data_IF_388193366464
#
_entry.id   IF_388193366464
#
_cell.length_a   1.000
_cell.length_b   1.000
_cell.length_c   1.000
_cell.angle_alpha   90.00
_cell.angle_beta   90.00
_cell.angle_gamma   90.00
#
_symmetry.space_group_name_H-M   'P 1'
#
loop_
_entity.id
_entity.type
_entity.pdbx_description
1 polymer ?
#
# COMPACT_ATOMS: atom_id res chain seq x y z
N UNK A 1 4.76 29.80 -23.06
CA UNK A 1 5.80 29.26 -23.86
C UNK A 1 5.55 28.37 -23.41
N UNK A 2 5.23 26.79 -24.85
CA UNK A 2 4.59 25.49 -24.30
C UNK A 2 6.48 24.94 -23.46
N UNK A 3 6.65 24.11 -22.36
CA UNK A 3 7.73 23.67 -22.22
C UNK A 3 7.66 22.25 -23.01
N UNK A 4 8.94 22.21 -23.04
CA UNK A 4 9.14 20.84 -23.87
C UNK A 4 9.84 19.52 -22.77
N UNK A 5 9.32 18.58 -22.64
CA UNK A 5 9.98 17.42 -21.90
C UNK A 5 10.71 16.44 -22.31
N UNK A 6 11.58 15.72 -21.99
CA UNK A 6 11.41 14.31 -22.89
C UNK A 6 11.60 13.25 -21.39
N UNK A 7 10.73 12.15 -21.72
CA UNK A 7 10.14 11.24 -21.38
C UNK A 7 10.92 9.83 -21.33
N UNK A 8 11.59 9.64 -20.30
CA UNK A 8 12.40 8.21 -20.67
C UNK A 8 12.00 7.27 -20.41
N UNK A 9 11.08 6.96 -20.34
CA UNK A 9 9.98 4.93 -19.88
C UNK A 9 10.54 3.79 -19.99
N UNK A 10 10.67 2.95 -18.80
CA UNK A 10 10.52 1.41 -19.13
C UNK A 10 10.08 0.80 -19.86
N UNK A 11 9.66 0.21 -20.77
CA UNK A 11 9.61 -0.43 -21.83
C UNK A 11 9.91 -2.07 -21.34
N UNK A 12 9.07 -3.15 -21.33
CA UNK A 12 9.37 -3.86 -21.46
C UNK A 12 7.64 -5.26 -21.62
N UNK A 13 7.48 -5.90 -22.71
CA UNK A 13 6.71 -6.91 -23.34
C UNK A 13 7.31 -8.50 -22.91
N UNK A 14 6.89 -9.05 -21.85
CA UNK A 14 7.62 -10.42 -21.58
C UNK A 14 6.83 -11.41 -22.84
N UNK A 15 6.13 -11.23 -23.57
CA UNK A 15 5.84 -11.43 -24.61
C UNK A 15 6.67 -11.22 -26.26
N UNK A 16 7.47 -10.38 -26.15
CA UNK A 16 8.12 -9.95 -27.07
C UNK A 16 9.51 -9.41 -27.41
N UNK A 17 9.96 -9.07 -26.00
CA UNK A 17 11.39 -8.24 -25.67
C UNK A 17 12.19 -9.25 -24.43
N UNK A 18 13.19 -9.40 -25.01
CA UNK A 18 14.31 -10.63 -24.25
C UNK A 18 14.78 -9.50 -22.89
N UNK A 19 14.73 -8.35 -23.07
CA UNK A 19 15.55 -7.61 -21.56
C UNK A 19 14.68 -6.36 -22.04
N UNK A 20 14.57 -5.74 -20.63
CA UNK A 20 13.88 -4.41 -20.64
C UNK A 20 14.61 -3.25 -21.38
N UNK A 21 14.09 -2.02 -21.51
CA UNK A 21 14.73 -1.08 -22.18
C UNK A 21 13.98 0.49 -21.85
N UNK A 22 14.80 0.96 -22.36
CA UNK A 22 14.62 2.73 -22.05
C UNK A 22 14.02 3.71 -23.55
N UNK A 23 12.73 3.34 -23.42
CA UNK A 23 12.17 4.18 -24.60
C UNK A 23 12.12 6.19 -24.35
N UNK A 24 12.54 6.55 -25.68
CA UNK A 24 12.41 8.39 -25.29
C UNK A 24 11.03 8.88 -25.97
N UNK A 25 10.63 9.74 -25.42
CA UNK A 25 9.41 10.40 -26.07
C UNK A 25 9.34 11.91 -25.66
N UNK A 26 9.06 12.60 -26.70
CA UNK A 26 9.58 14.29 -26.70
C UNK A 26 7.60 14.46 -26.59
N UNK A 27 7.49 15.42 -25.11
CA UNK A 27 6.11 15.95 -25.26
C UNK A 27 6.17 17.44 -24.79
N UNK A 28 4.96 18.07 -25.31
CA UNK A 28 5.14 19.43 -24.99
C UNK A 28 3.79 20.07 -24.36
N UNK A 29 4.55 20.88 -22.89
CA UNK A 29 3.43 21.47 -22.21
C UNK A 29 2.76 22.65 -22.45
N UNK A 30 1.59 22.62 -23.32
CA UNK A 30 0.57 23.75 -23.44
C UNK A 30 0.07 24.17 -22.25
N UNK A 31 0.00 23.57 -21.28
CA UNK A 31 -0.73 23.90 -20.01
C UNK A 31 -0.12 22.81 -18.92
N UNK A 32 -0.37 23.41 -17.69
CA UNK A 32 0.28 22.34 -16.73
C UNK A 32 -0.57 21.40 -16.56
N UNK A 33 0.49 20.27 -16.37
CA UNK A 33 -0.18 18.78 -16.06
C UNK A 33 0.27 17.94 -15.45
N UNK A 34 -0.05 16.83 -15.14
CA UNK A 34 0.46 15.91 -14.00
C UNK A 34 1.20 14.78 -15.16
N UNK A 35 2.11 13.92 -14.24
CA UNK A 35 2.42 13.09 -15.20
C UNK A 35 1.62 11.98 -16.04
N UNK A 36 0.48 11.57 -14.89
CA UNK A 36 -0.60 11.08 -15.50
C UNK A 36 -1.17 11.38 -16.76
N UNK A 37 -1.38 12.73 -17.06
CA UNK A 37 -1.80 13.32 -18.07
C UNK A 37 -0.77 13.41 -19.31
N UNK A 38 -0.12 13.10 -19.10
CA UNK A 38 1.03 13.78 -20.21
C UNK A 38 1.23 11.82 -20.57
N UNK A 39 1.42 10.72 -19.72
CA UNK A 39 1.29 9.46 -20.03
C UNK A 39 0.34 9.01 -21.37
N UNK A 40 -1.14 9.72 -20.96
CA UNK A 40 -1.74 9.38 -21.71
C UNK A 40 -2.22 10.16 -23.04
N UNK A 41 -1.55 11.25 -23.03
CA UNK A 41 -1.48 11.75 -24.46
C UNK A 41 0.08 11.14 -25.03
N UNK A 42 1.21 10.79 -24.53
CA UNK A 42 1.76 9.80 -25.20
C UNK A 42 1.27 8.71 -25.70
N UNK A 43 0.39 8.16 -24.79
CA UNK A 43 -0.43 6.93 -25.58
C UNK A 43 -1.13 6.85 -26.40
N UNK A 44 -1.92 8.23 -26.65
CA UNK A 44 -2.55 8.66 -27.63
C UNK A 44 -2.57 8.48 -28.62
N UNK A 45 -1.16 9.43 -29.02
CA UNK A 45 -0.87 10.40 -29.46
C UNK A 45 0.76 9.65 -30.40
N UNK A 46 1.54 9.01 -29.63
CA UNK A 46 2.68 8.49 -30.49
C UNK A 46 3.03 6.56 -29.78
N UNK A 47 2.12 6.32 -28.95
CA UNK A 47 2.51 4.94 -28.42
C UNK A 47 1.33 4.12 -27.90
N UNK A 48 0.43 3.42 -28.87
CA UNK A 48 -0.62 2.84 -28.04
C UNK A 48 -0.31 1.71 -27.50
N UNK A 49 0.99 1.15 -27.09
CA UNK A 49 1.78 0.38 -26.85
C UNK A 49 1.68 0.26 -25.26
N UNK A 50 2.07 1.48 -24.98
CA UNK A 50 2.24 2.26 -23.45
C UNK A 50 1.52 1.54 -22.65
N UNK A 51 1.84 1.16 -21.42
CA UNK A 51 1.16 0.62 -20.74
C UNK A 51 1.36 0.87 -19.65
N UNK A 52 0.45 1.13 -18.30
CA UNK A 52 0.11 2.01 -17.18
C UNK A 52 -1.02 1.49 -16.13
N UNK A 53 -1.04 1.60 -14.98
CA UNK A 53 -2.17 1.70 -14.29
C UNK A 53 -2.47 2.85 -13.75
N UNK A 54 -4.44 3.17 -14.48
CA UNK A 54 -4.76 4.33 -13.18
C UNK A 54 -6.46 4.18 -13.58
N UNK A 55 -7.04 4.81 -12.40
CA UNK A 55 -8.13 4.69 -12.44
C UNK A 55 -8.76 6.28 -11.56
N UNK A 56 -8.76 6.43 -10.47
CA UNK A 56 -9.48 7.78 -10.08
C UNK A 56 -9.15 9.27 -10.42
N UNK A 57 -7.79 9.28 -10.85
CA UNK A 57 -7.04 10.14 -11.08
C UNK A 57 -7.01 11.66 -10.20
N UNK A 58 -7.64 11.41 -8.87
CA UNK A 58 -7.12 11.93 -7.61
C UNK A 58 -6.64 11.68 -6.37
N UNK A 59 -5.47 11.00 -6.37
CA UNK A 59 -4.55 10.60 -5.40
C UNK A 59 -5.12 9.36 -4.66
N UNK A 60 -6.40 8.61 -4.65
CA UNK A 60 -7.50 8.43 -3.59
C UNK A 60 -7.24 6.53 -4.04
N UNK A 61 -7.25 6.25 -5.31
CA UNK A 61 -6.98 4.69 -5.02
C UNK A 61 -5.48 4.20 -5.69
N UNK A 62 -4.65 4.38 -5.51
CA UNK A 62 -3.02 4.26 -5.73
C UNK A 62 -2.60 3.19 -6.79
N UNK A 63 -3.70 3.33 -8.07
CA UNK A 63 -3.51 2.35 -9.22
C UNK A 63 -2.41 2.98 -10.08
N UNK A 64 -2.04 4.33 -9.97
CA UNK A 64 -0.99 4.86 -10.65
C UNK A 64 0.40 5.25 -9.46
N UNK A 65 0.63 4.62 -9.19
CA UNK A 65 1.65 4.52 -8.26
C UNK A 65 3.08 3.56 -9.17
N UNK A 66 4.35 4.62 -9.15
CA UNK A 66 5.42 4.06 -10.10
C UNK A 66 6.75 4.53 -9.35
N UNK A 67 7.82 4.91 -10.53
CA UNK A 67 9.17 5.50 -9.69
C UNK A 67 8.94 6.77 -10.90
N UNK A 68 8.96 7.67 -10.66
CA UNK A 68 9.44 8.92 -11.14
C UNK A 68 10.74 9.76 -10.75
N UNK A 69 11.65 9.86 -11.65
CA UNK A 69 12.89 10.51 -11.48
C UNK A 69 13.76 9.96 -9.91
N UNK A 70 13.07 8.66 -9.40
CA UNK A 70 13.70 7.89 -8.58
C UNK A 70 12.70 8.04 -7.18
N UNK A 71 12.25 8.38 -7.24
CA UNK A 71 11.10 8.97 -6.33
C UNK A 71 10.05 7.74 -6.54
N UNK A 72 9.42 7.27 -5.50
CA UNK A 72 7.60 6.54 -5.52
C UNK A 72 6.91 7.51 -4.95
N UNK A 73 5.91 7.69 -6.13
CA UNK A 73 4.94 8.84 -6.27
C UNK A 73 3.72 8.43 -6.92
N UNK A 74 2.65 8.88 -7.02
CA UNK A 74 1.17 8.30 -7.79
C UNK A 74 1.27 9.46 -8.91
N UNK A 75 1.16 9.11 -10.49
CA UNK A 75 1.47 10.26 -11.49
C UNK A 75 0.21 10.89 -11.85
N UNK A 76 -1.05 10.52 -11.24
CA UNK A 76 -1.57 11.25 -10.79
C UNK A 76 -1.43 12.71 -10.00
N UNK A 77 -0.86 12.70 -9.61
CA UNK A 77 -0.60 13.54 -8.12
C UNK A 77 0.73 14.51 -8.46
N UNK A 78 1.87 14.14 -9.29
CA UNK A 78 2.93 14.74 -9.57
C UNK A 78 2.89 16.22 -10.73
N UNK A 79 3.42 16.69 -10.47
CA UNK A 79 2.94 18.02 -11.57
C UNK A 79 4.34 17.67 -12.21
N UNK A 80 4.41 17.82 -13.89
CA UNK A 80 5.20 18.25 -14.54
C UNK A 80 6.18 19.29 -13.68
N UNK A 81 5.76 20.19 -13.98
CA UNK A 81 6.19 21.88 -13.37
C UNK A 81 6.84 21.54 -11.94
N UNK A 82 6.80 20.47 -10.92
CA UNK A 82 7.26 20.72 -9.80
C UNK A 82 8.60 19.61 -9.39
N UNK A 83 9.38 18.81 -10.94
CA UNK A 83 9.83 17.90 -10.82
C UNK A 83 11.59 19.12 -11.00
N UNK A 84 11.59 20.21 -11.84
CA UNK A 84 12.41 20.75 -11.60
C UNK A 84 13.72 20.86 -12.81
N UNK A 85 13.10 19.36 -13.74
CA UNK A 85 13.95 19.01 -14.33
C UNK A 85 12.99 18.70 -15.88
N UNK A 86 13.81 18.53 -17.37
CA UNK A 86 13.61 18.48 -18.20
C UNK A 86 13.14 17.41 -19.04
N UNK A 87 13.98 16.55 -18.59
CA UNK A 87 14.21 14.88 -18.23
C UNK A 87 13.19 14.15 -17.09
N UNK A 88 12.36 13.23 -17.49
CA UNK A 88 11.46 12.64 -17.03
C UNK A 88 11.94 11.13 -17.05
N UNK A 89 12.31 10.50 -15.96
CA UNK A 89 12.85 8.92 -16.12
C UNK A 89 11.34 7.92 -15.21
N UNK A 90 10.48 7.06 -16.10
CA UNK A 90 9.43 6.75 -15.49
C UNK A 90 9.60 5.06 -15.60
N UNK A 91 9.35 4.50 -14.39
CA UNK A 91 9.85 3.03 -13.80
C UNK A 91 9.06 2.56 -13.43
N UNK A 92 9.16 0.96 -13.51
CA UNK A 92 7.57 0.39 -12.79
C UNK A 92 8.08 0.05 -10.82
N UNK A 93 7.42 0.28 -10.55
CA UNK A 93 7.51 -0.35 -8.56
C UNK A 93 9.06 -1.78 -8.98
N UNK A 94 9.44 -1.38 -8.12
CA UNK A 94 10.61 -2.44 -7.76
C UNK A 94 10.23 -3.41 -7.27
N UNK A 95 10.44 -4.86 -7.28
CA UNK A 95 10.47 -5.51 -6.01
C UNK A 95 9.05 -5.88 -6.59
N UNK A 96 8.55 -5.95 -7.50
CA UNK A 96 7.21 -6.19 -7.99
C UNK A 96 6.99 -7.40 -9.15
N UNK A 97 7.09 -8.56 -9.94
CA UNK A 97 6.95 -8.53 -10.65
C UNK A 97 6.33 -8.00 -12.31
N UNK A 98 7.16 -7.37 -13.44
CA UNK A 98 6.78 -6.91 -14.06
C UNK A 98 5.47 -7.60 -14.94
N UNK A 99 4.77 -7.29 -15.14
CA UNK A 99 3.50 -7.59 -16.05
C UNK A 99 3.85 -7.03 -17.87
N UNK A 100 3.85 -5.68 -17.68
CA UNK A 100 4.22 -5.15 -19.25
C UNK A 100 4.69 -3.64 -18.39
N UNK A 101 5.56 -3.30 -19.46
CA UNK A 101 5.96 -1.73 -19.19
C UNK A 101 6.28 -1.02 -17.69
N UNK A 102 5.03 -0.61 -17.35
CA UNK A 102 4.89 0.53 -15.72
C UNK A 102 3.62 -0.33 -15.29
N UNK A 103 3.74 -1.23 -15.23
CA UNK A 103 2.25 -2.15 -15.01
C UNK A 103 3.48 -3.63 -14.25
N UNK A 104 3.00 -3.22 -12.72
CA UNK A 104 3.41 -5.08 -12.45
C UNK A 104 2.62 -5.41 -11.47
N UNK A 105 2.77 -6.99 -11.29
CA UNK A 105 1.98 -7.65 -10.19
C UNK A 105 1.74 -7.17 -8.56
N UNK A 106 0.79 -7.21 -8.45
CA UNK A 106 0.78 -7.25 -6.91
C UNK A 106 0.00 -7.82 -6.19
N UNK A 107 0.07 -9.20 -6.77
CA UNK A 107 -0.49 -10.45 -6.14
C UNK A 107 0.56 -10.42 -4.50
N UNK A 108 1.79 -10.72 -5.03
CA UNK A 108 2.92 -10.72 -3.64
C UNK A 108 2.28 -9.55 -2.43
N UNK A 109 2.20 -8.47 -3.14
CA UNK A 109 1.58 -7.66 -1.89
C UNK A 109 0.57 -7.53 -1.22
N UNK A 110 -0.83 -8.52 -2.01
CA UNK A 110 -1.96 -8.74 -1.70
C UNK A 110 -1.95 -9.95 -0.76
N UNK A 111 -1.18 -10.99 -0.81
CA UNK A 111 -0.96 -12.25 -0.10
C UNK A 111 -0.34 -11.65 1.29
N UNK A 112 0.74 -10.75 1.26
CA UNK A 112 1.17 -10.58 2.50
C UNK A 112 0.39 -10.06 2.98
N UNK A 113 -0.43 -8.98 2.58
CA UNK A 113 -1.91 -8.49 3.39
C UNK A 113 -2.94 -9.13 4.03
N UNK A 114 -3.33 -9.74 3.10
CA UNK A 114 -4.31 -11.13 3.72
C UNK A 114 -3.81 -12.41 4.70
N UNK A 115 -2.97 -12.55 4.94
CA UNK A 115 -1.92 -12.75 5.78
C UNK A 115 -1.74 -12.58 7.19
N UNK A 116 -2.71 -11.50 7.73
CA UNK A 116 -2.90 -10.75 8.52
C UNK A 116 -4.50 -10.57 9.08
N UNK A 117 -5.06 -10.76 8.09
CA UNK A 117 -6.92 -10.81 7.59
C UNK A 117 -6.98 -9.20 7.58
N UNK A 118 -7.05 -8.63 6.98
CA UNK A 118 -7.16 -6.95 6.82
C UNK A 118 -8.66 -6.77 6.80
N UNK A 119 -9.70 -7.02 7.82
CA UNK A 119 -10.90 -6.68 8.51
C UNK A 119 -10.79 -6.84 9.67
N UNK A 120 -11.87 -6.22 10.36
CA UNK A 120 -12.16 -6.11 11.44
C UNK A 120 -13.29 -7.53 12.39
N UNK A 121 -12.32 -8.65 13.36
CA UNK A 121 -13.00 -9.55 13.61
C UNK A 121 -13.85 -9.58 14.68
N UNK A 122 -15.16 -9.64 14.67
CA UNK A 122 -16.14 -9.94 15.75
C UNK A 122 -16.09 -11.06 16.11
N UNK A 123 -16.41 -10.79 17.70
CA UNK A 123 -17.21 -12.26 18.48
C UNK A 123 -18.29 -12.96 17.22
N UNK A 124 -18.06 -14.18 16.98
CA UNK A 124 -18.91 -14.61 16.67
C UNK A 124 -20.11 -15.21 17.65
N UNK A 125 -20.84 -14.49 17.18
CA UNK A 125 -22.28 -14.73 18.21
C UNK A 125 -22.46 -16.45 18.77
N UNK A 126 -21.78 -17.14 19.59
CA UNK A 126 -21.88 -18.26 20.05
C UNK A 126 -23.26 -18.58 19.78
N UNK A 127 -23.76 -19.34 18.92
CA UNK A 127 -24.95 -20.25 19.30
C UNK A 127 -26.48 -19.51 19.30
N UNK A 128 -27.00 -19.90 17.97
CA UNK A 128 -28.66 -20.02 17.82
C UNK A 128 -29.41 -19.20 17.10
N UNK A 129 -28.67 -18.32 16.76
CA UNK A 129 -29.49 -16.77 16.28
C UNK A 129 -29.66 -16.73 14.77
N UNK A 130 -30.20 -18.03 13.59
CA UNK A 130 -30.85 -17.28 12.40
C UNK A 130 -31.41 -16.28 12.39
N UNK A 131 -30.38 -15.14 12.15
CA UNK A 131 -31.57 -13.54 11.79
C UNK A 131 -32.17 -14.16 10.76
N UNK A 132 -33.48 -14.17 10.63
CA UNK A 132 -34.30 -14.24 9.89
C UNK A 132 -34.27 -13.07 8.78
N UNK A 133 -34.43 -13.22 7.33
CA UNK A 133 -34.36 -12.12 7.11
C UNK A 133 -35.18 -10.62 6.51
N UNK A 134 -34.71 -9.63 6.92
CA UNK A 134 -35.78 -8.43 7.01
C UNK A 134 -35.75 -7.30 7.97
N UNK A 135 -34.78 -7.72 9.20
CA UNK A 135 -34.52 -6.79 10.60
C UNK A 135 -33.14 -6.93 10.57
N UNK A 136 -32.31 -7.11 9.63
CA UNK A 136 -30.99 -6.93 9.24
C UNK A 136 -30.46 -5.26 9.44
N UNK A 137 -30.57 -4.28 8.71
CA UNK A 137 -30.38 -3.45 8.23
C UNK A 137 -30.25 -2.15 10.31
N UNK A 138 -31.70 -2.67 10.71
CA UNK A 138 -31.47 -1.47 12.33
C UNK A 138 -30.59 -2.06 13.49
N UNK A 139 -30.36 -3.93 13.27
CA UNK A 139 -29.48 -4.37 14.11
C UNK A 139 -28.10 -3.80 13.81
N UNK A 140 -27.45 -3.67 12.94
CA UNK A 140 -26.74 -3.05 12.68
C UNK A 140 -26.09 -1.70 13.02
N UNK A 141 -26.71 -0.93 13.13
CA UNK A 141 -27.29 0.75 13.36
C UNK A 141 -27.12 0.78 14.47
N UNK A 142 -27.89 -0.14 15.16
CA UNK A 142 -27.99 -0.07 17.25
C UNK A 142 -27.44 -0.71 17.59
N UNK A 143 -26.26 -2.06 16.72
CA UNK A 143 -25.03 -2.65 17.60
C UNK A 143 -24.30 -0.94 18.89
N UNK A 144 -23.70 -1.73 19.94
CA UNK A 144 -22.84 -0.93 20.78
C UNK A 144 -21.33 -1.49 19.81
N UNK A 145 -21.50 -2.47 19.26
CA UNK A 145 -20.14 -2.96 18.84
C UNK A 145 -19.82 -1.91 17.34
N UNK A 146 -20.70 -1.40 17.30
CA UNK A 146 -19.99 -0.10 15.71
C UNK A 146 -19.78 1.00 16.08
N UNK A 147 -19.95 1.49 17.44
CA UNK A 147 -19.89 3.00 17.72
C UNK A 147 -18.20 2.76 18.19
N UNK A 148 -17.49 3.75 17.91
CA UNK A 148 -15.94 3.85 18.13
C UNK A 148 -16.43 5.92 18.50
N UNK A 149 -15.53 5.94 19.59
CA UNK A 149 -14.81 7.58 20.39
C UNK A 149 -13.89 7.93 19.47
N UNK A 150 -14.30 9.30 19.34
CA UNK A 150 -13.34 10.09 18.73
C UNK A 150 -11.80 9.97 19.48
N UNK A 151 -11.58 9.61 20.34
CA UNK A 151 -10.39 9.46 20.95
C UNK A 151 -10.20 8.01 20.31
N UNK A 152 -10.48 7.18 20.14
CA UNK A 152 -10.50 6.22 19.87
C UNK A 152 -10.09 5.88 17.78
N UNK A 153 -10.95 7.05 17.21
CA UNK A 153 -10.90 7.38 15.59
C UNK A 153 -9.71 7.55 15.52
N UNK A 154 -8.99 8.74 16.37
CA UNK A 154 -7.90 9.62 16.06
C UNK A 154 -6.41 8.45 16.11
N UNK A 155 -6.85 7.81 17.36
CA UNK A 155 -5.93 6.94 17.06
C UNK A 155 -5.64 5.76 15.98
N UNK A 156 -6.38 5.18 15.45
CA UNK A 156 -6.23 5.00 14.19
C UNK A 156 -6.56 5.19 12.87
N UNK A 157 -6.71 6.23 12.91
CA UNK A 157 -7.05 7.71 11.13
C UNK A 157 -5.86 7.27 10.65
N UNK A 158 -4.36 7.90 11.06
CA UNK A 158 -3.56 7.73 10.63
C UNK A 158 -2.80 6.67 9.88
N UNK A 159 -3.23 5.07 10.05
CA UNK A 159 -3.48 4.06 9.49
C UNK A 159 -4.52 3.75 8.40
N UNK A 160 -5.36 4.31 8.33
CA UNK A 160 -7.24 3.89 7.60
C UNK A 160 -7.05 5.00 6.43
N UNK A 161 -5.72 5.94 6.26
CA UNK A 161 -5.44 6.88 5.25
C UNK A 161 -4.55 5.88 4.30
N UNK A 162 -4.05 4.58 4.47
CA UNK A 162 -4.00 4.06 3.78
C UNK A 162 -4.52 3.26 2.44
N UNK A 163 -4.25 3.65 0.77
CA UNK A 163 -4.72 3.65 -0.29
C UNK A 163 -4.03 2.35 -1.08
N UNK A 164 -3.38 1.36 -0.31
CA UNK A 164 -2.91 0.20 -0.90
C UNK A 164 -1.66 0.37 -2.39
N UNK A 165 -1.35 1.40 -2.59
CA UNK A 165 -0.80 2.15 -3.86
C UNK A 165 0.45 0.90 -3.86
N UNK A 166 1.02 0.51 -3.14
CA UNK A 166 2.43 -0.68 -3.03
C UNK A 166 3.58 -0.10 -2.96
N UNK A 167 3.63 1.76 -3.02
CA UNK A 167 4.81 1.79 -2.92
C UNK A 167 5.95 1.84 -1.80
N UNK A 168 5.18 1.24 -0.57
CA UNK A 168 6.30 1.07 0.75
C UNK A 168 6.47 -0.41 0.84
N UNK A 169 6.01 -1.25 0.19
CA UNK A 169 5.95 -2.47 0.28
C UNK A 169 7.10 -2.42 -1.29
N UNK A 170 7.36 -2.00 -1.95
CA UNK A 170 7.69 -1.80 -3.36
C UNK A 170 9.36 -1.12 -2.85
N UNK A 171 9.55 -0.39 -2.14
CA UNK A 171 10.66 0.51 -1.66
C UNK A 171 11.21 0.00 -0.49
N UNK A 172 11.02 -0.96 0.04
CA UNK A 172 11.26 -1.92 1.37
C UNK A 172 12.53 -2.63 0.97
N UNK A 173 14.06 -2.60 1.68
CA UNK A 173 15.02 -3.38 1.44
C UNK A 173 15.03 -4.48 1.88
N UNK A 174 13.70 -4.85 2.80
CA UNK A 174 13.95 -6.31 3.07
C UNK A 174 12.96 -7.12 2.46
N UNK A 175 12.08 -6.32 1.57
CA UNK A 175 11.26 -7.20 0.69
C UNK A 175 12.13 -7.43 -0.57
N UNK A 176 12.93 -6.77 -1.05
CA UNK A 176 13.89 -6.64 -1.94
C UNK A 176 14.87 -8.30 -1.99
N UNK A 177 15.18 -8.79 -0.29
CA UNK A 177 15.91 -9.68 -0.30
C UNK A 177 15.13 -11.22 0.51
N UNK A 178 14.02 -10.57 0.97
CA UNK A 178 13.00 -11.91 1.43
C UNK A 178 11.30 -11.56 1.00
N UNK A 179 11.57 -11.94 -0.10
CA UNK A 179 9.87 -12.55 -0.78
C UNK A 179 9.11 -13.08 0.20
N UNK A 180 9.24 -13.75 1.43
CA UNK A 180 8.51 -14.01 2.24
C UNK A 180 8.25 -13.15 3.28
N UNK A 181 8.44 -12.06 3.15
CA UNK A 181 8.61 -10.40 4.23
C UNK A 181 6.92 -10.09 4.18
N UNK A 182 6.46 -10.12 5.32
CA UNK A 182 4.88 -9.37 5.28
C UNK A 182 4.72 -7.55 4.45
N UNK A 183 6.24 -6.94 4.99
CA UNK A 183 6.18 -6.12 3.97
C UNK A 183 5.62 -5.01 5.25
N UNK A 184 5.89 -3.56 5.28
CA UNK A 184 5.35 -2.39 6.12
C UNK A 184 3.95 -2.28 6.33
N UNK A 185 3.45 -1.87 5.02
CA UNK A 185 1.52 -1.88 5.44
C UNK A 185 1.39 -3.16 6.05
N UNK A 186 1.62 -4.18 5.28
CA UNK A 186 0.56 -5.45 5.89
C UNK A 186 0.49 -5.49 8.15
N UNK A 187 1.82 -5.45 7.74
CA UNK A 187 2.34 -5.13 9.57
C UNK A 187 1.62 -3.81 10.39
N UNK A 188 1.51 -2.70 9.18
CA UNK A 188 0.70 -1.13 9.87
C UNK A 188 -0.58 -1.33 9.92
N UNK A 189 -1.05 -2.02 9.14
CA UNK A 189 -2.64 -2.93 8.78
C UNK A 189 -2.95 -3.57 10.09
N UNK A 190 -2.00 -4.38 10.67
CA UNK A 190 -2.73 -5.39 11.31
C UNK A 190 -2.37 -4.53 12.79
N UNK A 191 -1.53 -3.69 12.93
CA UNK A 191 -1.47 -2.51 14.15
C UNK A 191 -2.53 -1.57 14.02
N UNK A 192 -3.03 -1.46 13.41
CA UNK A 192 -4.64 -0.52 12.77
C UNK A 192 -5.95 -1.14 13.47
N UNK A 193 -5.39 -2.55 12.95
CA UNK A 193 -6.80 -3.42 13.67
C UNK A 193 -6.69 -3.84 15.18
N UNK A 194 -5.77 -4.42 16.01
CA UNK A 194 -5.11 -4.36 16.73
C UNK A 194 -5.81 -3.08 18.01
N UNK A 195 -5.74 -1.96 17.29
CA UNK A 195 -6.32 -0.76 18.03
C UNK A 195 -7.78 -0.38 17.90
N UNK A 196 -8.38 -1.16 16.77
CA UNK A 196 -9.60 -0.82 16.92
C UNK A 196 -10.04 -1.51 17.72
N UNK A 197 -11.08 -0.51 18.72
CA UNK A 197 -11.88 -0.91 19.80
C UNK A 197 -12.91 -1.79 19.52
N UNK A 198 -13.52 -2.33 18.19
CA UNK A 198 -14.68 -3.27 17.00
C UNK A 198 -13.81 -4.34 16.82
N UNK A 199 -12.71 -4.49 16.97
CA UNK A 199 -12.01 -5.56 16.66
C UNK A 199 -11.47 -6.70 17.68
N UNK A 200 -11.84 -8.04 17.68
CA UNK A 200 -12.15 -8.74 18.92
C UNK A 200 -10.82 -9.66 18.68
N UNK A 201 -10.00 -9.96 17.78
CA UNK A 201 -9.17 -10.63 17.63
C UNK A 201 -7.64 -10.44 18.93
N UNK A 202 -7.80 -11.91 19.39
CA UNK A 202 -7.03 -12.44 20.41
C UNK A 202 -5.29 -12.05 20.08
N UNK A 203 -4.30 -12.40 20.93
CA UNK A 203 -3.05 -12.67 20.70
C UNK A 203 -3.09 -13.76 19.49
N UNK A 204 -3.30 -15.03 20.01
CA UNK A 204 -3.45 -16.00 19.24
C UNK A 204 -3.83 -15.70 17.89
N UNK A 205 -4.21 -15.15 17.19
CA UNK A 205 -5.10 -14.55 16.19
C UNK A 205 -3.85 -13.82 14.82
N UNK A 206 -2.92 -13.56 15.40
CA UNK A 206 -1.51 -12.56 15.15
C UNK A 206 -0.15 -13.27 15.71
N UNK A 207 -0.16 -13.57 16.53
CA UNK A 207 1.02 -14.36 16.70
C UNK A 207 1.94 -14.94 15.79
N UNK A 208 1.51 -15.49 15.03
CA UNK A 208 1.99 -15.97 13.65
C UNK A 208 3.35 -14.76 13.40
N UNK A 209 3.07 -13.61 13.42
CA UNK A 209 3.65 -12.40 12.65
C UNK A 209 5.10 -12.39 13.34
N UNK A 210 4.58 -12.94 14.61
CA UNK A 210 5.89 -12.47 15.43
C UNK A 210 7.49 -13.49 15.14
N UNK A 211 7.91 -13.43 13.67
CA UNK A 211 9.08 -14.64 13.52
C UNK A 211 9.71 -13.27 12.29
N UNK A 212 10.85 -13.91 12.06
CA UNK A 212 11.92 -13.17 10.95
C UNK A 212 11.23 -12.67 9.38
N UNK A 213 10.39 -13.17 8.99
CA UNK A 213 9.30 -12.95 7.68
C UNK A 213 8.07 -11.99 8.24
N UNK A 214 8.24 -11.47 9.38
CA UNK A 214 7.13 -10.80 10.06
C UNK A 214 7.55 -9.48 11.07
N UNK A 215 7.42 -9.92 12.37
CA UNK A 215 8.00 -8.57 13.13
C UNK A 215 9.54 -8.37 13.10
N UNK A 216 10.09 -9.41 13.24
CA UNK A 216 11.56 -8.98 13.52
C UNK A 216 12.59 -9.10 12.78
N UNK A 217 11.95 -8.87 11.05
CA UNK A 217 12.26 -9.04 10.02
C UNK A 217 12.76 -7.36 9.39
N UNK A 218 11.94 -6.26 9.67
CA UNK A 218 12.02 -4.95 9.61
C UNK A 218 13.78 -4.51 9.97
N UNK A 219 14.20 -4.22 8.96
CA UNK A 219 15.75 -3.21 9.54
C UNK A 219 15.51 -1.94 9.99
N UNK A 220 14.20 -1.33 10.00
CA UNK A 220 14.13 0.09 10.76
C UNK A 220 14.57 1.01 9.90
N UNK A 221 14.59 1.09 8.60
CA UNK A 221 15.57 1.87 7.70
C UNK A 221 14.25 2.84 7.57
N UNK A 222 12.99 3.25 7.63
CA UNK A 222 12.36 4.45 7.55
C UNK A 222 11.99 4.62 6.06
N UNK A 223 12.32 3.96 5.52
CA UNK A 223 11.81 3.99 3.85
C UNK A 223 10.60 4.55 3.20
N UNK A 224 9.62 3.18 4.05
CA UNK A 224 8.47 3.30 3.71
C UNK A 224 7.73 4.52 4.54
N UNK A 225 8.13 4.89 5.29
CA UNK A 225 7.31 6.87 5.93
C UNK A 225 7.57 7.12 4.64
N UNK A 226 8.85 7.82 4.26
CA UNK A 226 10.21 8.44 3.19
C UNK A 226 8.97 8.34 2.41
N UNK A 227 8.21 7.38 1.33
CA UNK A 227 7.30 7.25 0.09
C UNK A 227 6.43 7.20 -0.04
N UNK A 228 5.91 7.44 1.48
CA UNK A 228 4.20 7.24 1.33
C UNK A 228 3.66 8.25 1.12
N UNK A 229 2.57 8.27 0.06
CA UNK A 229 2.09 9.58 -0.75
C UNK A 229 1.18 10.29 0.54
N UNK A 230 0.21 9.24 1.23
CA UNK A 230 -0.49 9.39 2.29
C UNK A 230 -0.09 9.57 3.56
N UNK A 231 1.32 9.69 3.78
CA UNK A 231 1.71 10.14 5.17
C UNK A 231 1.11 8.89 6.74
N UNK A 232 1.25 8.07 6.03
CA UNK A 232 0.46 6.22 6.82
C UNK A 232 1.57 5.90 8.03
N UNK A 233 2.62 6.49 7.56
CA UNK A 233 3.98 6.03 9.07
C UNK A 233 4.16 4.85 9.53
N UNK A 234 4.29 3.87 7.89
CA UNK A 234 4.20 2.08 8.52
C UNK A 234 4.95 2.03 9.42
N UNK A 235 6.17 2.35 9.53
CA UNK A 235 7.22 1.89 10.19
C UNK A 235 7.14 2.49 11.38
N UNK A 236 6.44 3.24 12.04
CA UNK A 236 6.37 3.73 13.65
C UNK A 236 5.08 2.65 13.78
N UNK A 237 4.12 2.58 12.81
CA UNK A 237 3.02 1.50 13.50
C UNK A 237 3.68 -0.24 13.67
N UNK A 238 4.64 -0.24 13.20
CA UNK A 238 5.08 -1.56 13.50
C UNK A 238 5.71 -1.88 14.36
N UNK A 239 6.61 -0.54 14.96
CA UNK A 239 7.47 -0.40 15.99
C UNK A 239 6.87 -0.50 17.44
N UNK A 240 5.09 0.21 17.21
CA UNK A 240 4.14 0.10 18.43
C UNK A 240 3.90 -1.33 18.11
N UNK A 241 3.97 -2.33 17.16
CA UNK A 241 3.51 -3.61 16.92
C UNK A 241 4.52 -4.20 17.55
N UNK A 242 4.98 -4.45 17.39
CA UNK A 242 6.33 -4.78 17.95
C UNK A 242 6.45 -4.95 19.57
N UNK A 243 6.37 -3.48 19.99
CA UNK A 243 5.86 -3.21 21.47
C UNK A 243 5.24 -4.06 22.19
N UNK A 244 3.99 -4.14 21.42
CA UNK A 244 2.93 -4.65 21.87
C UNK A 244 2.64 -6.10 21.82
N UNK A 245 3.67 -6.87 20.89
CA UNK A 245 3.76 -8.52 20.68
C UNK A 245 4.75 -8.69 22.01
N UNK A 246 5.55 -8.07 22.52
CA UNK A 246 6.56 -8.41 23.62
C UNK A 246 5.56 -8.30 25.18
N UNK A 247 4.57 -7.33 25.06
CA UNK A 247 3.60 -7.74 25.91
C UNK A 247 2.53 -8.42 26.03
N UNK A 248 2.03 -9.05 25.07
CA UNK A 248 1.39 -9.98 25.13
C UNK A 248 1.81 -11.31 25.27
N UNK A 249 2.96 -11.37 25.00
CA UNK A 249 4.41 -12.54 25.12
C UNK A 249 4.40 -12.60 26.71
N UNK A 250 4.75 -11.81 27.11
CA UNK A 250 4.70 -11.81 28.88
C UNK A 250 3.70 -11.75 29.25
N UNK A 251 2.53 -11.49 28.89
CA UNK A 251 1.30 -11.93 30.26
C UNK A 251 1.03 -13.17 29.34
N UNK A 252 1.54 -13.65 28.42
CA UNK A 252 1.18 -15.29 28.30
C UNK A 252 1.87 -16.24 29.13
N UNK A 253 3.20 -15.64 29.65
CA UNK A 253 4.07 -16.62 30.22
C UNK A 253 3.61 -16.17 31.41
N UNK A 254 3.36 -15.47 31.82
CA UNK A 254 2.65 -15.15 33.33
C UNK A 254 1.43 -16.05 34.00
N UNK A 255 0.79 -16.04 32.68
CA UNK A 255 -0.55 -16.46 33.08
C UNK A 255 -0.42 -18.86 33.33
N UNK A 256 0.70 -19.00 32.55
CA UNK A 256 0.97 -20.35 32.69
C UNK A 256 1.91 -20.49 33.67
N UNK A 257 2.05 -19.63 34.51
CA UNK A 257 2.91 -19.69 35.78
C UNK A 257 2.02 -19.67 36.87
N UNK A 258 0.95 -19.40 36.48
CA UNK A 258 -0.23 -19.61 37.79
C UNK A 258 -0.99 -20.88 37.45
#
# INVERSE_FOLDING_TARGET
MARRYLFRIFRFDPEKDEQPFFQDYYYEEEKPKVILEALMDIRNEQDATLAFRYSCREAVCGSCGMVINGRFELACRTRLNSLGTETIILEPLPNLPVLKDLVVDLEPFFEALEAIKPYVMFEEEVEGGRVQGGQEESLWLSSPGFRIEEKEMEAIEPLTNCILCGCCFSACPVVARDERYLGPIALAKLYRYIRDPRDRRSFKDWQHVGNSSGLWGCDTVFRCNEVCPRQVNPAHALLALRRRYVWEKIKQILRKSK
#
